data_IF_018135412273
#
_entry.id   IF_018135412273
#
_cell.length_a   1.000
_cell.length_b   1.000
_cell.length_c   1.000
_cell.angle_alpha   90.00
_cell.angle_beta   90.00
_cell.angle_gamma   90.00
#
_symmetry.space_group_name_H-M   'P 1'
#
loop_
_entity.id
_entity.type
_entity.pdbx_description
1 polymer ?
#
# COMPACT_ATOMS: atom_id res chain seq x y z
N UNK A 1 -15.96 -2.43 20.55
CA UNK A 1 -15.62 -3.75 20.44
C UNK A 1 -14.28 -3.74 19.77
N UNK A 2 -13.15 -3.87 20.35
CA UNK A 2 -12.14 -4.05 20.15
C UNK A 2 -11.77 -5.14 19.26
N UNK A 3 -11.59 -5.16 18.17
CA UNK A 3 -11.53 -6.66 17.10
C UNK A 3 -10.64 -5.79 16.12
N UNK A 4 -9.48 -6.68 15.97
CA UNK A 4 -8.60 -6.09 14.62
C UNK A 4 -9.52 -6.80 13.79
N UNK A 5 -10.18 -6.00 12.47
CA UNK A 5 -10.67 -6.70 11.51
C UNK A 5 -10.19 -7.53 10.78
N UNK A 6 -10.25 -8.80 10.56
CA UNK A 6 -9.96 -10.13 9.76
C UNK A 6 -9.30 -9.53 8.49
N UNK A 7 -9.58 -8.41 7.75
CA UNK A 7 -8.94 -7.80 6.87
C UNK A 7 -8.47 -6.55 6.85
N UNK A 8 -8.12 -5.84 8.22
CA UNK A 8 -7.09 -5.37 8.71
C UNK A 8 -5.52 -6.31 8.69
N UNK A 9 -5.65 -7.62 9.16
CA UNK A 9 -4.78 -7.93 9.17
C UNK A 9 -4.08 -8.74 7.77
N UNK A 10 -5.34 -8.97 7.54
CA UNK A 10 -5.15 -9.31 5.58
C UNK A 10 -3.69 -8.36 4.76
N UNK A 11 -4.65 -6.90 5.09
CA UNK A 11 -3.81 -5.83 4.69
C UNK A 11 -3.00 -5.48 4.76
N UNK A 12 -2.04 -6.03 6.64
CA UNK A 12 -0.89 -5.79 6.94
C UNK A 12 -0.19 -6.98 6.00
N UNK A 13 -0.53 -8.61 6.01
CA UNK A 13 0.17 -9.69 5.23
C UNK A 13 0.42 -8.79 3.89
N UNK A 14 -0.63 -8.76 3.13
CA UNK A 14 -0.32 -8.13 1.71
C UNK A 14 0.48 -6.95 1.57
N UNK A 15 0.63 -5.85 2.77
CA UNK A 15 1.80 -4.81 2.59
C UNK A 15 3.63 -6.14 2.80
N UNK A 16 3.02 -6.36 3.70
CA UNK A 16 4.56 -7.20 3.87
C UNK A 16 4.63 -8.37 2.97
N UNK A 17 4.44 -8.71 2.36
CA UNK A 17 4.25 -9.58 0.98
C UNK A 17 5.26 -8.38 -0.31
N UNK A 18 4.17 -7.61 -0.53
CA UNK A 18 4.70 -6.44 -1.27
C UNK A 18 6.23 -5.84 -1.05
N UNK A 19 6.41 -5.51 0.39
CA UNK A 19 7.90 -5.47 0.55
C UNK A 19 8.97 -6.87 0.26
N UNK A 20 8.24 -7.72 0.46
CA UNK A 20 9.05 -9.18 0.25
C UNK A 20 9.56 -9.56 -1.56
N UNK A 21 8.35 -9.04 -2.01
CA UNK A 21 8.32 -8.71 -3.82
C UNK A 21 8.94 -7.67 -4.29
N UNK A 22 9.68 -6.85 -3.63
CA UNK A 22 10.26 -5.89 -3.71
C UNK A 22 11.59 -5.96 -3.56
N UNK A 23 12.28 -6.92 -2.50
CA UNK A 23 13.45 -7.42 -2.10
C UNK A 23 14.03 -8.31 -3.61
N UNK A 24 12.92 -9.32 -3.61
CA UNK A 24 13.03 -10.77 -4.95
C UNK A 24 13.06 -9.56 -6.37
N UNK A 25 12.74 -8.40 -6.51
CA UNK A 25 13.04 -7.99 -7.94
C UNK A 25 14.12 -7.25 -7.97
N UNK A 26 15.70 -6.84 -6.73
CA UNK A 26 16.59 -7.08 -6.97
C UNK A 26 17.65 -8.26 -7.88
N UNK A 27 17.26 -9.12 -6.97
CA UNK A 27 18.18 -10.32 -7.54
C UNK A 27 17.14 -10.80 -9.10
N UNK A 28 16.20 -10.44 -9.39
CA UNK A 28 16.01 -11.13 -10.77
C UNK A 28 15.69 -10.03 -11.89
N UNK A 29 15.71 -10.47 -13.09
CA UNK A 29 14.99 -10.69 -14.36
C UNK A 29 13.54 -9.80 -13.95
N UNK A 30 12.94 -9.89 -13.38
CA UNK A 30 11.43 -9.34 -12.86
C UNK A 30 11.09 -8.10 -12.77
N UNK A 31 11.94 -7.38 -12.42
CA UNK A 31 12.18 -6.02 -11.91
C UNK A 31 10.93 -5.15 -12.61
N UNK A 32 10.80 -4.87 -13.87
CA UNK A 32 9.93 -4.16 -14.75
C UNK A 32 8.74 -4.90 -14.66
N UNK A 33 8.26 -6.16 -14.35
CA UNK A 33 7.04 -6.40 -13.78
C UNK A 33 6.71 -6.14 -12.50
N UNK A 34 7.46 -6.45 -11.63
CA UNK A 34 7.15 -5.76 -10.15
C UNK A 34 6.89 -4.37 -10.32
N UNK A 35 8.02 -3.67 -10.73
CA UNK A 35 7.68 -2.05 -11.35
C UNK A 35 6.36 -1.59 -11.75
N UNK A 36 5.85 -2.39 -13.13
CA UNK A 36 4.59 -2.14 -13.46
C UNK A 36 2.87 -2.69 -12.47
N UNK A 37 3.71 -3.60 -11.54
CA UNK A 37 2.69 -4.04 -10.58
C UNK A 37 2.34 -2.47 -9.56
N UNK A 38 3.29 -2.19 -9.41
CA UNK A 38 4.00 -1.69 -8.20
C UNK A 38 2.97 -0.17 -8.83
N UNK A 39 3.30 0.23 -10.17
CA UNK A 39 2.83 1.53 -10.95
C UNK A 39 1.14 1.55 -10.83
N UNK A 40 0.97 0.26 -10.75
CA UNK A 40 -0.89 0.16 -10.85
C UNK A 40 -1.21 0.27 -10.10
N UNK A 41 -0.94 -0.20 -8.89
CA UNK A 41 -1.62 -0.47 -7.15
C UNK A 41 -1.12 1.37 -6.77
N UNK A 42 -0.27 2.27 -7.31
CA UNK A 42 -0.51 3.75 -6.98
C UNK A 42 -1.23 4.29 -7.83
N UNK A 43 -0.88 4.32 -9.14
CA UNK A 43 -2.49 4.63 -10.19
C UNK A 43 -3.89 4.70 -9.39
N UNK A 44 -4.10 3.33 -8.91
CA UNK A 44 -5.27 2.73 -8.56
C UNK A 44 -6.05 4.07 -7.01
N UNK A 45 -4.98 3.30 -6.57
CA UNK A 45 -5.38 4.59 -5.14
C UNK A 45 -5.77 6.23 -5.55
N UNK A 46 -4.84 6.64 -5.98
CA UNK A 46 -5.10 7.83 -6.78
C UNK A 46 -6.49 8.23 -7.89
N UNK A 47 -6.71 7.54 -8.53
CA UNK A 47 -7.87 6.98 -9.11
C UNK A 47 -9.25 6.66 -7.68
N UNK A 48 -8.97 6.09 -7.14
CA UNK A 48 -9.95 6.11 -6.09
C UNK A 48 -10.43 7.11 -5.61
N UNK A 49 -8.78 7.92 -5.29
CA UNK A 49 -8.97 9.09 -4.19
C UNK A 49 -10.03 9.93 -4.96
N UNK A 50 -9.79 10.33 -5.86
CA UNK A 50 -10.00 11.28 -7.54
C UNK A 50 -11.47 11.34 -7.08
N UNK A 51 -11.55 10.22 -7.55
CA UNK A 51 -12.52 9.66 -8.44
C UNK A 51 -14.21 9.86 -7.48
N UNK A 52 -13.59 9.86 -5.97
CA UNK A 52 -14.41 9.50 -5.22
C UNK A 52 -15.37 7.75 -5.44
N UNK A 53 -15.30 6.90 -6.37
CA UNK A 53 -16.13 6.11 -6.54
C UNK A 53 -16.79 5.26 -5.71
N UNK A 54 -15.21 4.90 -4.69
CA UNK A 54 -15.57 4.20 -3.44
C UNK A 54 -16.07 4.74 -2.42
N UNK A 55 -17.33 4.61 -1.71
CA UNK A 55 -17.70 5.30 -0.32
C UNK A 55 -17.57 4.50 0.31
N UNK A 56 -17.73 2.74 0.16
CA UNK A 56 -17.99 2.03 1.24
C UNK A 56 -16.81 1.18 0.75
N UNK A 57 -16.22 0.34 1.91
CA UNK A 57 -15.46 -1.04 1.55
C UNK A 57 -15.61 -1.80 0.98
N UNK A 58 -15.00 -3.11 0.69
CA UNK A 58 -15.41 -4.83 0.07
C UNK A 58 -16.61 -5.59 1.12
N UNK A 59 -16.20 -5.12 2.38
CA UNK A 59 -17.13 -5.60 2.96
C UNK A 59 -18.17 -4.76 3.74
N UNK A 60 -18.57 -3.79 2.99
CA UNK A 60 -19.49 -3.02 3.96
C UNK A 60 -19.42 -1.84 4.43
N UNK A 61 -18.02 -2.04 5.02
CA UNK A 61 -17.94 -0.85 5.86
C UNK A 61 -17.63 0.68 5.39
N UNK A 62 -17.61 1.33 6.37
CA UNK A 62 -16.81 2.75 6.10
C UNK A 62 -15.62 2.53 5.95
N UNK A 63 -15.17 3.53 5.02
CA UNK A 63 -13.78 3.69 4.63
C UNK A 63 -13.37 4.70 5.15
N UNK A 64 -12.38 4.69 6.47
CA UNK A 64 -11.88 5.89 7.53
C UNK A 64 -10.28 6.09 6.65
N UNK A 65 -9.88 5.24 5.60
CA UNK A 65 -8.51 5.94 5.12
C UNK A 65 -8.47 6.16 3.86
N UNK A 66 -9.90 7.02 3.07
CA UNK A 66 -9.75 7.65 1.92
C UNK A 66 -8.76 8.43 2.34
N UNK A 67 -8.81 9.14 2.91
CA UNK A 67 -7.78 10.94 3.02
C UNK A 67 -6.63 10.25 3.63
N UNK A 68 -5.90 9.07 3.53
CA UNK A 68 -4.41 8.04 3.19
C UNK A 68 -4.34 8.01 2.23
N UNK A 69 -4.79 7.56 0.87
CA UNK A 69 -4.92 6.97 -0.62
C UNK A 69 -3.73 7.88 -1.14
N UNK A 70 -3.91 9.00 -1.38
CA UNK A 70 -2.74 9.89 -1.75
C UNK A 70 -1.75 9.89 -1.49
N UNK A 71 -0.91 9.75 -0.13
CA UNK A 71 0.18 9.01 0.81
C UNK A 71 0.46 8.02 -0.03
N UNK A 72 -0.25 6.86 0.44
CA UNK A 72 0.20 5.43 -0.41
C UNK A 72 0.33 5.49 -1.69
N UNK A 73 -0.60 6.04 -2.29
CA UNK A 73 -0.61 5.82 -3.88
C UNK A 73 0.78 6.83 -4.38
N UNK A 74 1.21 7.72 -3.75
CA UNK A 74 2.76 8.65 -4.31
C UNK A 74 3.30 7.43 -3.59
N UNK A 75 3.81 7.08 -2.66
CA UNK A 75 4.71 5.94 -2.16
C UNK A 75 4.77 4.63 -3.34
N UNK A 76 4.05 4.62 -3.56
CA UNK A 76 3.65 3.46 -4.78
C UNK A 76 4.39 3.74 -6.03
N UNK A 77 3.94 4.83 -6.46
CA UNK A 77 4.24 5.30 -7.76
C UNK A 77 5.87 5.52 -7.48
N UNK A 78 6.65 6.08 -6.74
CA UNK A 78 8.01 6.34 -5.94
C UNK A 78 8.60 4.75 -5.88
N UNK A 79 7.85 4.34 -5.34
CA UNK A 79 8.42 2.79 -5.24
C UNK A 79 8.37 1.94 -6.41
N UNK A 80 7.42 2.20 -7.85
CA UNK A 80 7.93 1.51 -9.13
C UNK A 80 9.17 1.93 -9.66
N UNK A 81 8.82 3.20 -9.59
CA UNK A 81 10.24 3.94 -10.19
C UNK A 81 11.93 3.18 -9.51
N UNK A 82 11.52 3.27 -8.11
CA UNK A 82 12.55 2.65 -7.40
C UNK A 82 12.90 1.45 -7.81
N UNK A 83 11.91 0.33 -8.25
CA UNK A 83 12.33 -1.20 -8.63
C UNK A 83 13.10 -1.05 -9.56
N UNK A 84 12.19 -0.09 -10.62
CA UNK A 84 12.85 -0.14 -12.03
C UNK A 84 14.28 -0.10 -12.24
N UNK A 85 14.71 1.26 -11.19
CA UNK A 85 16.30 1.09 -11.03
C UNK A 85 17.27 0.33 -10.69
N UNK A 86 16.19 -0.92 -9.92
CA UNK A 86 16.84 -1.56 -8.70
C UNK A 86 17.49 -1.35 -7.44
N UNK A 87 16.55 0.34 -7.24
CA UNK A 87 17.08 1.16 -6.17
C UNK A 87 16.73 -0.18 -5.01
N UNK A 88 17.74 -0.56 -3.80
CA UNK A 88 17.05 -1.19 -2.71
C UNK A 88 16.74 -0.63 -1.60
N UNK A 89 16.75 0.68 -1.45
CA UNK A 89 15.67 1.47 -0.60
C UNK A 89 14.52 1.85 -0.89
N UNK A 90 13.86 0.58 -1.63
CA UNK A 90 12.21 0.90 -1.80
C UNK A 90 11.96 -0.33 -0.58
N UNK A 91 12.57 -1.03 -0.06
CA UNK A 91 12.11 -1.51 1.01
C UNK A 91 11.63 -0.94 2.38
N UNK A 92 12.42 0.71 2.82
CA UNK A 92 12.21 1.37 3.23
C UNK A 92 11.29 2.61 3.79
N UNK A 93 11.27 2.87 2.06
CA UNK A 93 9.90 3.62 1.61
C UNK A 93 8.29 2.37 2.15
N UNK A 94 8.45 1.19 1.70
CA UNK A 94 7.49 0.55 1.65
C UNK A 94 6.89 0.23 3.30
N UNK A 95 8.13 0.24 4.09
CA UNK A 95 8.22 -0.13 5.71
C UNK A 95 7.40 0.69 5.93
N UNK A 96 7.92 2.15 5.68
CA UNK A 96 7.36 3.50 6.07
C UNK A 96 5.73 3.33 5.66
N UNK A 97 5.17 3.25 4.72
CA UNK A 97 4.06 3.24 4.06
C UNK A 97 3.13 2.15 5.20
N UNK A 98 3.54 0.96 5.22
CA UNK A 98 2.88 0.20 6.26
C UNK A 98 2.92 0.82 7.54
N UNK A 99 4.01 1.49 7.83
CA UNK A 99 3.47 1.70 9.81
C UNK A 99 2.54 3.12 9.40
N UNK A 100 2.35 4.04 8.69
CA UNK A 100 1.29 4.70 8.02
C UNK A 100 -0.26 4.23 8.20
N UNK A 101 0.11 2.67 7.77
CA UNK A 101 -1.30 2.28 7.56
C UNK A 101 -1.65 1.78 9.03
N UNK A 102 -0.36 1.30 9.58
CA UNK A 102 -0.79 0.75 11.26
C UNK A 102 -1.13 1.31 11.94
N UNK A 103 -0.68 3.05 11.93
CA UNK A 103 -0.90 3.88 12.74
C UNK A 103 -2.33 4.66 12.84
N UNK A 104 -2.50 4.60 11.43
CA UNK A 104 -3.85 5.24 10.66
C UNK A 104 -5.02 4.34 11.65
N UNK A 105 -4.67 3.26 11.66
CA UNK A 105 -5.88 1.81 12.07
C UNK A 105 -5.91 2.51 13.31
N UNK A 106 -4.43 2.54 14.29
CA UNK A 106 -5.02 2.32 15.50
C UNK A 106 -5.39 3.84 16.13
N UNK A 107 -5.17 4.56 15.69
CA UNK A 107 -6.13 6.43 15.70
C UNK A 107 -7.45 6.02 15.40
N UNK A 108 -8.16 5.39 14.37
CA UNK A 108 -9.30 5.35 13.83
C UNK A 108 -10.15 4.32 15.07
N UNK A 109 -9.19 3.53 14.97
CA UNK A 109 -9.93 2.61 16.08
C UNK A 109 -9.86 2.42 17.77
N UNK A 110 -8.99 2.89 18.22
CA UNK A 110 -8.27 2.58 19.25
C UNK A 110 -8.04 4.04 20.22
N UNK A 111 -7.96 5.13 19.64
CA UNK A 111 -7.53 6.43 20.18
C UNK A 111 -9.60 6.90 19.63
#
# INVERSE_FOLDING_TARGET
MKNISLLFLLCILIRLLLIYLSLLSYETKYNILFSILYLFFGLGELYQYISKHRKIGGFGQKIWWDYLRPIHGIIFLISSFLIYNKNNSVKYLLIFDTLIGIIGHIYNYYL
#
